data_IF_010455765655
#
_entry.id   IF_010455765655
#
_cell.length_a   1.000
_cell.length_b   1.000
_cell.length_c   1.000
_cell.angle_alpha   90.00
_cell.angle_beta   90.00
_cell.angle_gamma   90.00
#
_symmetry.space_group_name_H-M   'P 1'
#
loop_
_entity.id
_entity.type
_entity.pdbx_description
1 polymer ?
#
# COMPACT_ATOMS: atom_id res chain seq x y z
N UNK A 1 1.51 5.15 -10.10
CA UNK A 1 0.71 4.46 -9.54
C UNK A 1 1.68 3.75 -8.18
N UNK A 2 0.76 3.38 -7.11
CA UNK A 2 1.05 3.28 -5.87
C UNK A 2 1.23 0.77 -5.52
N UNK A 3 2.05 0.83 -4.82
CA UNK A 3 1.70 -0.43 -4.65
C UNK A 3 1.34 -0.75 -3.13
N UNK A 4 0.92 -2.34 -2.79
CA UNK A 4 1.26 -2.10 -1.34
C UNK A 4 1.82 -3.41 -0.98
N UNK A 5 2.38 -3.30 0.19
CA UNK A 5 3.86 -4.77 0.65
C UNK A 5 3.66 -4.78 2.03
N UNK A 6 2.98 -6.05 2.37
CA UNK A 6 3.26 -7.05 3.58
C UNK A 6 3.79 -8.01 3.81
N UNK A 7 4.11 -8.58 4.46
CA UNK A 7 4.91 -9.38 5.23
C UNK A 7 3.74 -11.14 4.63
N UNK A 8 2.97 -10.91 4.32
CA UNK A 8 2.10 -11.67 3.51
C UNK A 8 2.12 -11.66 2.05
N UNK A 9 2.56 -11.09 1.34
CA UNK A 9 2.54 -10.62 0.18
C UNK A 9 3.97 -10.75 -0.46
N UNK A 10 4.59 -11.08 0.14
CA UNK A 10 6.14 -10.66 -0.67
C UNK A 10 6.69 -11.54 -1.45
N UNK A 11 6.02 -12.84 -1.68
CA UNK A 11 6.15 -13.52 -2.44
C UNK A 11 4.50 -14.12 -3.42
N UNK A 12 4.38 -13.40 -3.77
CA UNK A 12 2.63 -13.32 -4.62
C UNK A 12 2.58 -11.76 -5.71
N UNK A 13 1.52 -12.38 -6.06
CA UNK A 13 0.95 -11.04 -7.15
C UNK A 13 0.68 -9.55 -6.36
N UNK A 14 1.65 -8.67 -6.18
CA UNK A 14 1.52 -7.39 -5.40
C UNK A 14 0.53 -6.80 -5.64
N UNK A 15 -0.69 -6.47 -4.85
CA UNK A 15 -2.02 -5.30 -5.20
C UNK A 15 -1.35 -3.88 -5.40
N UNK A 16 -2.38 -3.07 -6.57
CA UNK A 16 -1.82 -2.18 -7.41
C UNK A 16 -2.58 -1.08 -6.44
N UNK A 17 -2.81 0.02 -5.94
CA UNK A 17 -3.82 1.05 -5.98
C UNK A 17 -3.45 2.13 -6.95
N UNK A 18 -4.09 2.60 -7.74
CA UNK A 18 -4.66 3.26 -8.59
C UNK A 18 -5.80 4.31 -8.78
N UNK A 19 -5.83 5.44 -8.84
CA UNK A 19 -7.02 6.31 -9.18
C UNK A 19 -7.61 6.53 -10.28
N UNK A 20 -8.40 5.03 -10.20
CA UNK A 20 -9.65 4.66 -11.10
C UNK A 20 -10.94 4.21 -10.39
N UNK A 21 -11.87 4.16 -11.05
CA UNK A 21 -13.45 4.17 -10.66
C UNK A 21 -13.74 2.58 -11.05
N UNK A 22 -12.84 2.38 -12.59
CA UNK A 22 -13.07 0.71 -13.18
C UNK A 22 -11.89 -0.04 -12.87
N UNK A 23 -11.17 -0.66 -12.10
CA UNK A 23 -10.13 -1.73 -12.40
C UNK A 23 -10.37 -2.35 -13.43
N UNK A 24 -8.83 -2.66 -14.08
CA UNK A 24 -9.42 -3.47 -15.27
C UNK A 24 -8.84 -4.78 -14.56
N UNK A 25 -8.30 -5.17 -13.75
CA UNK A 25 -7.93 -6.48 -13.02
C UNK A 25 -8.06 -6.58 -11.54
N UNK A 26 -8.65 -7.35 -10.73
CA UNK A 26 -8.77 -8.03 -9.36
C UNK A 26 -7.72 -7.75 -8.43
N UNK A 27 -6.27 -7.40 -8.69
CA UNK A 27 -5.28 -7.30 -8.74
C UNK A 27 -5.21 -5.46 -8.33
N UNK A 28 -6.17 -4.89 -8.86
CA UNK A 28 -6.02 -3.50 -8.60
C UNK A 28 -6.78 -3.12 -8.03
N UNK A 29 -6.53 -2.11 -6.60
CA UNK A 29 -7.77 -1.76 -5.96
C UNK A 29 -7.27 -0.02 -6.43
N UNK A 30 -8.74 0.60 -6.47
CA UNK A 30 -9.53 1.92 -6.75
C UNK A 30 -9.22 2.47 -5.73
N UNK A 31 -8.38 4.03 -6.20
CA UNK A 31 -8.17 4.89 -5.40
C UNK A 31 -9.40 5.81 -5.52
N UNK A 32 -10.42 5.70 -4.53
CA UNK A 32 -11.71 6.71 -4.86
C UNK A 32 -11.67 7.53 -3.82
N UNK A 33 -11.76 9.17 -4.18
CA UNK A 33 -11.90 10.25 -3.37
C UNK A 33 -13.21 10.41 -2.77
N UNK A 34 -13.90 11.84 -2.91
CA UNK A 34 -15.57 12.22 -2.40
C UNK A 34 -16.16 11.80 -3.66
N UNK A 35 -16.74 11.04 -4.48
CA UNK A 35 -17.30 10.85 -5.31
C UNK A 35 -18.07 9.27 -5.50
N UNK A 36 -19.30 9.43 -5.34
CA UNK A 36 -20.23 8.30 -4.98
C UNK A 36 -20.96 7.32 -6.50
N UNK A 37 -20.64 7.70 -7.20
CA UNK A 37 -20.57 7.05 -8.98
C UNK A 37 -19.41 6.73 -8.67
N UNK A 38 -17.96 7.11 -8.77
CA UNK A 38 -16.64 5.69 -8.60
C UNK A 38 -16.56 5.11 -7.64
N UNK A 39 -17.37 5.30 -6.48
CA UNK A 39 -17.20 4.41 -5.25
C UNK A 39 -17.78 3.15 -5.56
N UNK A 40 -19.17 3.19 -6.39
CA UNK A 40 -20.51 2.08 -6.54
C UNK A 40 -19.65 1.57 -7.95
N UNK A 41 -19.07 1.79 -9.39
CA UNK A 41 -18.06 1.44 -9.48
C UNK A 41 -17.30 0.79 -9.34
N UNK A 42 -16.28 1.19 -8.37
CA UNK A 42 -14.94 0.71 -8.01
C UNK A 42 -15.73 -0.57 -6.88
N UNK A 43 -16.51 -0.52 -6.28
CA UNK A 43 -16.90 -1.61 -5.62
C UNK A 43 -17.63 -2.96 -6.38
N UNK A 44 -18.33 -2.90 -7.36
CA UNK A 44 -18.95 -3.71 -7.91
C UNK A 44 -17.79 -4.28 -8.78
N UNK A 45 -16.93 -3.98 -8.90
CA UNK A 45 -15.63 -4.20 -9.80
C UNK A 45 -14.42 -5.53 -9.32
N UNK A 46 -14.24 -4.42 -7.69
CA UNK A 46 -13.03 -4.62 -6.88
C UNK A 46 -13.74 -5.46 -5.53
N UNK A 47 -13.16 -6.11 -5.10
CA UNK A 47 -13.47 -7.00 -3.78
C UNK A 47 -12.41 -5.77 -2.38
N UNK A 48 -11.83 -5.06 -3.24
CA UNK A 48 -11.48 -3.78 -2.49
C UNK A 48 -11.45 -2.31 -2.70
N UNK A 49 -11.31 -1.26 -1.92
CA UNK A 49 -11.09 -0.07 -2.09
C UNK A 49 -10.28 0.66 -1.63
N UNK A 50 -8.98 1.55 -2.13
CA UNK A 50 -8.54 2.47 -1.03
C UNK A 50 -9.64 3.99 -1.13
N UNK A 51 -10.09 4.50 0.08
CA UNK A 51 -10.65 5.65 0.00
C UNK A 51 -10.18 6.87 0.82
N UNK A 52 -9.49 8.17 -0.32
CA UNK A 52 -8.68 9.07 0.35
C UNK A 52 -10.09 10.11 0.41
N UNK A 53 -10.95 10.22 1.69
CA UNK A 53 -11.75 11.10 1.99
C UNK A 53 -11.60 11.78 3.63
N UNK A 54 -12.05 12.45 3.43
CA UNK A 54 -11.78 12.69 4.62
C UNK A 54 -12.85 13.40 6.16
N UNK A 55 -14.13 12.68 5.39
CA UNK A 55 -15.38 12.20 6.14
C UNK A 55 -15.35 10.41 6.16
N UNK A 56 -15.71 10.15 7.59
CA UNK A 56 -16.37 9.01 7.78
C UNK A 56 -17.89 8.14 7.51
N UNK A 57 -18.40 9.16 6.34
CA UNK A 57 -19.27 8.94 5.78
C UNK A 57 -19.43 8.16 4.48
N UNK A 58 -18.10 8.37 3.88
CA UNK A 58 -17.58 7.20 2.70
C UNK A 58 -17.42 6.08 3.23
N UNK A 59 -16.65 5.79 4.57
CA UNK A 59 -16.40 4.25 5.09
C UNK A 59 -17.65 3.48 5.14
N UNK A 60 -18.58 4.73 5.91
CA UNK A 60 -19.67 4.24 6.32
C UNK A 60 -20.61 3.63 5.11
N UNK A 61 -20.18 4.33 3.69
CA UNK A 61 -21.39 4.26 2.59
C UNK A 61 -20.34 2.88 2.06
N UNK A 62 -19.52 3.15 1.35
CA UNK A 62 -18.71 1.88 1.13
C UNK A 62 -19.32 0.29 1.76
N UNK A 63 -19.27 0.85 3.19
CA UNK A 63 -19.85 -1.04 3.84
C UNK A 63 -20.92 -1.17 3.78
N UNK A 64 -21.90 -0.14 3.35
CA UNK A 64 -23.47 -0.16 3.13
C UNK A 64 -23.31 -0.75 1.33
N UNK A 65 -22.61 -0.24 1.00
CA UNK A 65 -22.40 -0.99 -0.64
C UNK A 65 -21.98 -1.95 -0.98
N UNK A 66 -20.71 -2.40 -0.28
CA UNK A 66 -20.30 -3.79 -0.13
C UNK A 66 -19.82 -4.21 1.65
N UNK A 67 -20.57 -4.51 2.22
CA UNK A 67 -19.80 -5.36 3.87
C UNK A 67 -18.62 -5.99 3.25
N UNK A 68 -18.29 -6.82 2.76
CA UNK A 68 -17.01 -7.96 2.77
C UNK A 68 -16.06 -7.17 2.37
N UNK A 69 -15.96 -6.05 1.51
CA UNK A 69 -14.66 -5.38 0.79
C UNK A 69 -13.78 -4.73 1.64
N UNK A 70 -12.74 -5.51 1.04
CA UNK A 70 -11.65 -4.40 2.40
C UNK A 70 -11.20 -3.11 1.85
N UNK A 71 -11.40 -1.91 3.13
CA UNK A 71 -11.26 -0.84 2.72
C UNK A 71 -9.89 -0.06 3.51
N UNK A 72 -9.37 0.48 2.50
CA UNK A 72 -7.88 1.01 2.82
C UNK A 72 -7.98 2.46 3.03
N UNK A 73 -8.10 2.87 4.33
CA UNK A 73 -8.90 4.17 4.56
C UNK A 73 -7.65 4.90 5.03
N UNK A 74 -7.75 6.50 3.87
CA UNK A 74 -6.05 7.31 3.84
C UNK A 74 -6.41 8.26 4.83
N UNK A 75 -5.81 8.65 5.93
CA UNK A 75 -6.14 9.79 6.27
C UNK A 75 -7.23 10.14 7.86
N UNK A 76 -7.61 8.64 7.70
CA UNK A 76 -8.56 8.17 8.42
C UNK A 76 -7.90 7.42 9.63
N UNK A 77 -7.51 7.30 11.25
CA UNK A 77 -7.00 6.96 12.22
C UNK A 77 -7.99 5.44 12.75
N UNK A 78 -9.11 4.62 12.07
CA UNK A 78 -9.75 3.84 12.55
C UNK A 78 -9.54 2.89 11.59
N UNK A 79 -9.53 1.53 13.09
CA UNK A 79 -9.43 0.27 12.40
C UNK A 79 -10.60 -0.59 13.00
N UNK A 80 -11.40 -1.31 12.08
CA UNK A 80 -12.60 -1.92 12.55
C UNK A 80 -12.93 -2.59 11.59
N UNK A 81 -12.82 -3.87 11.86
CA UNK A 81 -13.50 -4.97 11.34
C UNK A 81 -12.58 -5.17 9.53
N UNK A 82 -13.23 -4.93 8.19
CA UNK A 82 -12.19 -4.99 7.09
C UNK A 82 -11.77 -3.35 7.03
N UNK A 83 -11.90 -2.48 7.43
CA UNK A 83 -11.06 -1.05 7.46
C UNK A 83 -9.37 -0.87 8.42
N UNK A 84 -8.70 -1.04 6.80
CA UNK A 84 -7.09 -1.00 7.23
C UNK A 84 -6.99 0.61 6.77
N UNK A 85 -6.25 1.04 7.97
CA UNK A 85 -5.55 2.93 8.07
C UNK A 85 -4.19 2.77 7.46
N UNK A 86 -4.45 3.81 6.37
CA UNK A 86 -3.20 4.15 5.58
C UNK A 86 -2.73 5.69 6.53
N UNK A 87 -1.51 5.24 7.10
CA UNK A 87 -0.40 6.79 7.78
C UNK A 87 0.09 6.91 6.76
N UNK A 88 0.08 8.55 6.85
CA UNK A 88 1.64 9.21 6.10
C UNK A 88 3.12 8.46 6.71
N UNK A 89 4.16 8.27 6.58
CA UNK A 89 5.09 6.86 6.50
C UNK A 89 5.97 7.70 7.84
N UNK A 90 6.01 9.35 7.38
CA UNK A 90 6.87 10.42 8.14
C UNK A 90 6.19 10.90 9.94
N UNK A 91 5.19 10.14 10.23
CA UNK A 91 4.10 10.57 11.61
C UNK A 91 4.39 8.84 12.56
N UNK A 92 4.70 8.04 11.89
CA UNK A 92 4.53 6.90 12.87
C UNK A 92 3.21 6.67 13.94
N UNK A 93 2.28 6.50 13.43
CA UNK A 93 0.77 6.24 14.54
C UNK A 93 0.22 4.76 14.93
N UNK A 94 1.24 3.97 15.07
CA UNK A 94 0.77 2.37 15.22
C UNK A 94 1.18 1.69 14.35
N UNK A 95 0.72 0.39 14.56
CA UNK A 95 -0.20 -1.04 13.50
C UNK A 95 -1.07 -0.20 12.32
N UNK A 96 0.06 -0.42 11.37
CA UNK A 96 -1.31 -0.19 10.41
C UNK A 96 -0.15 -0.04 8.40
N UNK A 97 -0.80 0.40 7.96
CA UNK A 97 -0.32 0.77 6.43
C UNK A 97 0.34 1.76 6.56
N UNK A 98 1.11 2.41 6.06
CA UNK A 98 2.38 3.30 5.82
C UNK A 98 2.04 3.37 4.10
N UNK A 99 2.07 5.28 3.83
CA UNK A 99 2.46 5.42 2.37
C UNK A 99 3.58 5.93 2.55
N UNK A 100 4.58 5.62 1.76
CA UNK A 100 5.70 6.12 1.64
C UNK A 100 6.14 6.88 0.44
N UNK A 101 6.62 8.17 0.20
CA UNK A 101 7.05 8.84 -0.40
C UNK A 101 8.54 8.82 -0.79
N UNK A 102 9.18 8.46 -0.37
CA UNK A 102 11.12 8.25 0.02
C UNK A 102 11.60 7.39 0.62
N UNK A 103 12.79 7.00 0.50
CA UNK A 103 13.49 5.93 1.15
C UNK A 103 14.07 6.64 2.99
N UNK A 104 13.64 7.85 3.15
CA UNK A 104 13.93 8.65 4.30
C UNK A 104 12.35 8.14 5.22
N UNK A 105 11.15 8.11 5.04
CA UNK A 105 9.82 8.46 5.31
C UNK A 105 9.86 6.34 5.63
N UNK A 106 10.60 5.94 4.75
CA UNK A 106 10.74 3.89 4.70
C UNK A 106 11.91 3.62 6.00
N UNK A 107 12.90 4.19 5.81
CA UNK A 107 13.93 4.23 7.38
C UNK A 107 13.64 4.74 8.65
N UNK A 108 11.97 5.92 8.29
CA UNK A 108 11.87 6.18 9.85
C UNK A 108 10.76 5.02 10.44
N UNK A 109 10.37 4.10 9.41
CA UNK A 109 9.82 2.82 9.70
C UNK A 109 10.53 1.22 9.83
N UNK A 110 11.90 1.57 10.72
CA UNK A 110 12.67 0.61 10.58
C UNK A 110 12.40 -0.45 11.75
N UNK A 111 12.23 -1.34 12.14
CA UNK A 111 11.97 -2.00 14.00
C UNK A 111 10.42 -1.89 14.17
N UNK A 112 9.61 -0.93 13.42
CA UNK A 112 8.37 -0.39 13.68
C UNK A 112 7.45 -1.49 13.35
N UNK A 113 6.56 -1.78 14.44
CA UNK A 113 5.19 -2.49 14.00
C UNK A 113 4.51 -2.28 13.28
N UNK A 114 4.65 -2.76 11.94
CA UNK A 114 3.43 -2.16 10.99
C UNK A 114 2.76 -3.42 10.21
N UNK A 115 1.82 -3.01 9.84
CA UNK A 115 1.54 -4.44 8.80
C UNK A 115 1.71 -3.89 7.51
N UNK A 116 2.49 -2.87 7.18
CA UNK A 116 2.88 -3.03 5.54
C UNK A 116 2.66 -1.70 5.60
N UNK A 117 3.42 -1.43 3.70
CA UNK A 117 4.12 -0.74 3.19
C UNK A 117 3.27 0.44 2.02
N UNK A 118 3.27 1.38 1.88
CA UNK A 118 2.32 1.70 0.79
C UNK A 118 3.11 2.54 -0.19
N UNK A 119 4.07 1.96 -1.27
CA UNK A 119 5.32 3.09 -2.06
C UNK A 119 4.43 3.56 -3.09
N UNK A 120 5.12 4.73 -3.12
CA UNK A 120 4.35 5.99 -4.30
C UNK A 120 5.45 5.33 -5.15
N UNK A 121 5.48 4.88 -6.29
CA UNK A 121 6.32 4.27 -7.39
C UNK A 121 6.96 5.37 -7.81
N UNK A 122 6.23 5.96 -8.31
CA UNK A 122 6.71 7.91 -8.85
C UNK A 122 7.80 8.28 -7.98
N UNK A 123 8.02 8.23 -6.74
CA UNK A 123 8.84 8.77 -6.14
C UNK A 123 10.21 7.55 -5.13
N UNK A 124 9.82 6.64 -6.21
CA UNK A 124 11.39 5.94 -5.66
C UNK A 124 12.35 5.34 -7.04
N UNK A 125 13.33 4.84 -7.14
CA UNK A 125 14.11 4.67 -8.51
C UNK A 125 12.98 3.43 -9.21
N UNK A 126 13.04 3.37 -10.37
CA UNK A 126 12.11 2.69 -11.49
C UNK A 126 12.33 0.98 -11.28
N UNK A 127 13.99 1.51 -11.46
CA UNK A 127 14.84 0.09 -11.21
C UNK A 127 14.67 -0.66 -10.22
N UNK A 128 14.88 -0.58 -9.08
CA UNK A 128 14.40 -0.69 -7.50
C UNK A 128 12.86 -1.09 -7.83
N UNK A 129 12.05 -0.27 -8.12
CA UNK A 129 10.74 -0.94 -8.50
C UNK A 129 10.09 -1.82 -9.06
N UNK A 130 10.81 -2.22 -10.20
CA UNK A 130 11.00 -3.27 -11.16
C UNK A 130 11.54 -4.46 -10.10
N UNK A 131 12.42 -4.05 -9.84
CA UNK A 131 13.43 -5.64 -8.90
C UNK A 131 12.41 -6.04 -7.64
N UNK A 132 11.94 -5.44 -7.04
CA UNK A 132 10.74 -5.38 -6.02
C UNK A 132 9.99 -6.13 -6.77
N UNK A 133 8.95 -5.75 -7.70
CA UNK A 133 8.01 -6.29 -8.28
C UNK A 133 7.98 -7.84 -9.01
N UNK A 134 9.30 -7.53 -9.34
CA UNK A 134 9.89 -9.17 -9.60
C UNK A 134 10.25 -10.29 -8.75
N UNK A 135 10.26 -9.68 -7.69
CA UNK A 135 10.62 -10.66 -6.16
C UNK A 135 12.13 -10.58 -6.33
N UNK A 136 12.89 -10.20 -6.57
CA UNK A 136 14.11 -9.78 -7.32
C UNK A 136 15.25 -9.17 -5.90
N UNK A 137 14.75 -8.53 -4.85
CA UNK A 137 15.11 -8.03 -3.99
C UNK A 137 15.77 -9.30 -3.26
N UNK A 138 17.28 -9.29 -2.58
CA UNK A 138 17.65 -9.82 -1.94
C UNK A 138 18.31 -9.22 -0.94
N UNK A 139 17.97 -9.89 0.60
CA UNK A 139 19.08 -9.03 1.82
C UNK A 139 19.38 -10.45 2.43
N UNK A 140 20.83 -10.16 3.27
CA UNK A 140 21.81 -10.79 3.99
C UNK A 140 21.49 -10.69 4.77
N UNK A 141 20.16 -11.46 5.31
CA UNK A 141 19.17 -11.50 6.21
C UNK A 141 18.49 -12.68 6.48
N UNK A 142 18.43 -13.43 8.00
CA UNK A 142 18.02 -14.84 7.66
C UNK A 142 16.40 -14.91 7.89
N UNK A 143 16.06 -13.37 8.80
CA UNK A 143 14.46 -13.47 9.08
C UNK A 143 14.50 -11.81 8.35
N UNK A 144 14.05 -10.94 7.28
CA UNK A 144 14.00 -9.55 7.09
C UNK A 144 12.38 -9.45 7.23
N UNK A 145 12.20 -7.76 8.10
CA UNK A 145 10.75 -7.72 7.73
C UNK A 145 10.57 -6.91 6.29
N UNK A 146 9.87 -6.50 6.14
CA UNK A 146 9.31 -5.69 4.80
C UNK A 146 9.56 -4.87 4.85
N UNK A 147 9.90 -3.89 5.55
CA UNK A 147 10.90 -2.21 5.85
C UNK A 147 12.61 -2.61 5.32
N UNK A 148 12.94 -3.49 5.96
CA UNK A 148 13.98 -4.15 5.96
C UNK A 148 14.09 -4.22 4.63
N UNK A 149 13.58 -5.65 3.84
CA UNK A 149 13.41 -6.28 2.63
C UNK A 149 13.18 -4.94 1.39
N UNK A 150 12.61 -3.57 1.63
CA UNK A 150 12.53 -2.83 0.82
C UNK A 150 13.66 -1.62 1.35
N UNK A 151 14.32 -1.68 1.96
CA UNK A 151 15.51 -0.84 1.83
C UNK A 151 16.81 -1.65 2.05
N UNK A 152 17.05 -2.87 1.40
CA UNK A 152 17.94 -3.76 1.17
C UNK A 152 17.89 -3.72 -0.55
N UNK A 153 19.88 -3.45 -0.12
CA UNK A 153 20.50 -2.79 -1.53
C UNK A 153 20.84 -3.95 -2.54
N UNK A 154 19.79 -3.57 -3.66
CA UNK A 154 20.45 -4.11 -4.79
C UNK A 154 21.44 -3.47 -5.05
N UNK A 155 22.56 -2.77 -4.40
CA UNK A 155 23.50 -2.28 -4.91
C UNK A 155 24.58 -2.77 -4.37
N UNK A 156 24.88 -3.62 -4.08
CA UNK A 156 26.76 -4.32 -3.40
C UNK A 156 27.61 -4.64 -4.90
N UNK A 157 26.72 -4.50 -6.32
CA UNK A 157 27.83 -4.89 -7.57
C UNK A 157 27.05 -3.68 -8.82
N UNK A 158 27.29 -2.70 -8.53
CA UNK A 158 27.40 -1.54 -9.01
C UNK A 158 28.35 -0.75 -8.34
N UNK A 159 29.09 -1.26 -7.98
CA UNK A 159 30.65 -0.71 -8.52
C UNK A 159 31.50 -1.68 -9.15
N UNK A 160 31.37 -1.93 -10.27
CA UNK A 160 32.05 -1.99 -11.30
C UNK A 160 31.96 -0.67 -12.14
N UNK A 161 33.91 -0.60 -12.32
CA UNK A 161 34.12 0.49 -13.08
C UNK A 161 33.65 0.25 -14.30
#
# INVERSE_FOLDING_TARGET
>A
MIYIYSERYIDVDLPQITPTCEPPDPRVIPLVGDDLRCLYAALRKSRAVALKARSRIWLALARELKPDAVIYAWGLPIRRGNVIPVYPGGEYRGPGLYYVRSRRELKALLGRAIDGVVLDAGAFDPHLVEQIVKGAVRCDCARCDVVEKLLCDVYREVEVL
#
